data_IF_700295340949
#
_entry.id   IF_700295340949
#
_cell.length_a   1.000
_cell.length_b   1.000
_cell.length_c   1.000
_cell.angle_alpha   90.00
_cell.angle_beta   90.00
_cell.angle_gamma   90.00
#
_symmetry.space_group_name_H-M   'P 1'
#
loop_
_entity.id
_entity.type
_entity.pdbx_description
1 polymer ?
#
# COMPACT_ATOMS: atom_id res chain seq x y z
N UNK A 1 -8.84 -60.18 54.28
CA UNK A 1 -7.79 -61.76 53.39
C UNK A 1 -8.49 -61.78 51.97
N UNK A 2 -8.21 -61.22 50.96
CA UNK A 2 -8.49 -61.27 49.87
C UNK A 2 -7.57 -61.71 48.81
N UNK A 3 -7.73 -63.54 48.48
CA UNK A 3 -6.76 -64.37 47.78
C UNK A 3 -7.31 -63.48 46.40
N UNK A 4 -6.23 -63.78 44.90
CA UNK A 4 -6.60 -63.25 43.42
C UNK A 4 -7.08 -64.56 43.23
N UNK A 5 -8.34 -63.74 42.05
CA UNK A 5 -8.54 -64.87 40.98
C UNK A 5 -7.76 -64.17 39.23
N UNK A 6 -8.24 -65.35 38.21
CA UNK A 6 -7.48 -64.89 37.10
C UNK A 6 -7.25 -64.28 36.25
N UNK A 7 -6.48 -64.09 35.16
CA UNK A 7 -6.40 -63.66 33.90
C UNK A 7 -7.23 -64.14 33.19
N UNK A 8 -8.22 -63.46 32.26
CA UNK A 8 -8.74 -63.62 31.02
C UNK A 8 -8.22 -62.95 30.41
N UNK A 9 -7.27 -63.16 29.20
CA UNK A 9 -7.30 -62.26 27.95
C UNK A 9 -8.18 -62.34 27.14
N UNK A 10 -8.92 -60.96 26.89
CA UNK A 10 -9.35 -60.77 25.51
C UNK A 10 -8.58 -59.97 25.06
N UNK A 11 -8.04 -59.90 24.49
CA UNK A 11 -7.45 -59.26 22.94
C UNK A 11 -8.63 -58.56 21.91
N UNK A 12 -9.12 -57.16 22.47
CA UNK A 12 -9.87 -56.79 21.41
C UNK A 12 -8.53 -56.04 20.83
N UNK A 13 -8.37 -55.82 19.79
CA UNK A 13 -7.76 -54.60 18.37
C UNK A 13 -8.65 -53.67 18.05
N UNK A 14 -8.60 -52.55 19.11
CA UNK A 14 -9.19 -51.35 18.57
C UNK A 14 -8.39 -50.75 17.83
N UNK A 15 -8.76 -50.16 16.43
CA UNK A 15 -7.99 -49.75 15.21
C UNK A 15 -7.32 -48.58 15.76
N UNK A 16 -6.29 -48.14 15.47
CA UNK A 16 -5.38 -46.70 15.35
C UNK A 16 -6.38 -45.93 14.12
N UNK A 17 -6.85 -44.80 15.14
CA UNK A 17 -7.57 -43.31 14.26
C UNK A 17 -7.38 -42.12 15.14
N UNK A 18 -6.23 -41.72 15.23
CA UNK A 18 -5.65 -40.22 15.21
C UNK A 18 -6.27 -39.77 16.64
N UNK A 19 -5.48 -39.11 16.98
CA UNK A 19 -5.36 -37.93 18.93
C UNK A 19 -5.90 -36.83 18.20
N UNK A 20 -6.79 -36.34 19.26
CA UNK A 20 -7.47 -35.19 19.52
C UNK A 20 -5.96 -34.39 19.83
N UNK A 21 -5.73 -33.06 19.31
CA UNK A 21 -5.47 -31.58 19.56
C UNK A 21 -4.64 -31.69 20.18
N UNK A 22 -3.66 -30.52 20.10
CA UNK A 22 -4.10 -29.06 20.36
C UNK A 22 -3.05 -28.42 19.63
N UNK A 23 -3.50 -26.74 19.51
CA UNK A 23 -3.77 -25.64 18.57
C UNK A 23 -2.24 -25.61 18.26
N UNK A 24 -2.21 -25.47 16.71
CA UNK A 24 -1.09 -24.63 15.69
C UNK A 24 -1.83 -23.16 15.59
N UNK A 25 -1.06 -21.97 15.79
CA UNK A 25 -1.39 -20.76 15.33
C UNK A 25 -1.07 -20.95 13.55
N UNK A 26 -2.46 -21.33 13.04
CA UNK A 26 -2.33 -21.30 11.83
C UNK A 26 -2.82 -20.64 11.52
N UNK A 27 -2.56 -19.28 10.70
CA UNK A 27 -3.09 -18.09 9.90
C UNK A 27 -4.04 -18.60 9.13
N UNK A 28 -4.47 -18.28 8.29
CA UNK A 28 -5.58 -18.57 7.17
C UNK A 28 -4.60 -19.19 5.76
N UNK A 29 -5.02 -20.04 5.31
CA UNK A 29 -3.79 -20.30 4.23
C UNK A 29 -4.85 -20.53 2.88
N UNK A 30 -4.41 -19.76 1.91
CA UNK A 30 -5.25 -19.96 0.56
C UNK A 30 -4.07 -21.06 -0.82
N UNK A 31 -4.76 -21.71 -1.18
CA UNK A 31 -4.05 -22.97 -2.36
C UNK A 31 -3.39 -21.66 -3.24
N UNK A 32 -2.49 -21.85 -3.97
CA UNK A 32 -2.22 -20.99 -5.33
C UNK A 32 -2.88 -21.52 -6.39
N UNK A 33 -3.27 -22.63 -6.61
CA UNK A 33 -3.97 -23.20 -7.83
C UNK A 33 -5.94 -22.49 -7.38
N UNK A 34 -6.22 -21.85 -6.14
CA UNK A 34 -7.43 -21.42 -5.75
C UNK A 34 -7.63 -19.74 -6.46
N UNK A 35 -6.80 -19.42 -6.39
CA UNK A 35 -6.20 -17.75 -7.44
C UNK A 35 -6.50 -18.26 -8.68
N UNK A 36 -6.90 -16.91 -9.12
CA UNK A 36 -7.02 -16.56 -10.58
C UNK A 36 -5.58 -15.66 -11.04
N UNK A 37 -5.96 -15.85 -12.08
CA UNK A 37 -4.33 -16.18 -13.21
C UNK A 37 -3.81 -14.77 -12.73
N UNK A 38 -4.22 -13.63 -12.95
CA UNK A 38 -4.05 -12.28 -12.05
C UNK A 38 -3.69 -12.08 -10.89
N UNK A 39 -4.24 -12.84 -9.98
CA UNK A 39 -3.32 -13.27 -8.83
C UNK A 39 -2.56 -13.77 -8.47
N UNK A 40 -2.44 -15.23 -9.01
CA UNK A 40 -1.24 -16.10 -9.63
C UNK A 40 0.10 -15.12 -10.14
N UNK A 41 -0.09 -14.52 -11.14
CA UNK A 41 0.67 -13.88 -11.19
C UNK A 41 1.72 -12.57 -10.60
N UNK A 42 0.84 -11.64 -9.71
CA UNK A 42 0.89 -11.02 -8.75
C UNK A 42 1.72 -11.64 -7.33
N UNK A 43 1.56 -12.59 -6.99
CA UNK A 43 1.93 -14.01 -5.60
C UNK A 43 3.33 -13.96 -6.40
N UNK A 44 3.64 -14.52 -7.82
CA UNK A 44 4.96 -14.97 -8.15
C UNK A 44 5.51 -13.60 -8.35
N UNK A 45 5.21 -12.47 -8.43
CA UNK A 45 5.78 -11.41 -8.69
C UNK A 45 6.56 -11.03 -7.50
N UNK A 46 5.54 -11.17 -6.40
CA UNK A 46 5.92 -11.29 -4.81
C UNK A 46 6.71 -11.83 -4.60
N UNK A 47 7.54 -12.99 -4.97
CA UNK A 47 8.62 -13.69 -4.25
C UNK A 47 9.97 -13.04 -4.61
N UNK A 48 10.26 -13.00 -3.49
CA UNK A 48 11.67 -12.05 -3.53
C UNK A 48 11.60 -10.58 -3.28
N UNK A 49 11.00 -9.90 -4.19
CA UNK A 49 10.69 -8.23 -4.43
C UNK A 49 9.11 -8.36 -4.19
N UNK A 50 8.98 -6.91 -3.74
CA UNK A 50 7.10 -6.25 -3.40
C UNK A 50 6.82 -5.96 -4.66
N UNK A 51 5.35 -6.50 -5.07
CA UNK A 51 4.51 -6.65 -6.50
C UNK A 51 3.60 -5.44 -6.27
N UNK A 52 3.50 -4.67 -6.72
CA UNK A 52 2.53 -3.30 -7.16
C UNK A 52 1.17 -4.24 -7.83
N UNK A 53 0.08 -4.22 -6.78
CA UNK A 53 -1.22 -4.34 -7.41
C UNK A 53 -1.97 -3.86 -8.26
N UNK A 54 -2.11 -3.54 -9.63
CA UNK A 54 -2.74 -2.65 -10.27
C UNK A 54 -3.73 -3.63 -11.44
N UNK A 55 -5.24 -3.49 -10.58
CA UNK A 55 -6.32 -3.97 -11.45
C UNK A 55 -6.80 -5.66 -10.93
N UNK A 56 -5.71 -5.59 -10.01
CA UNK A 56 -5.95 -7.17 -9.42
C UNK A 56 -6.05 -6.92 -8.05
N UNK A 57 -7.39 -8.36 -7.47
CA UNK A 57 -8.54 -8.34 -6.56
C UNK A 57 -7.31 -8.76 -5.77
N UNK A 58 -6.94 -8.13 -4.34
CA UNK A 58 -6.28 -8.73 -3.42
C UNK A 58 -6.63 -8.99 -2.40
N UNK A 59 -8.24 -9.42 -2.32
CA UNK A 59 -8.85 -10.11 -1.21
C UNK A 59 -8.19 -11.36 -0.66
N UNK A 60 -7.59 -12.48 -1.38
CA UNK A 60 -7.18 -13.84 -0.82
C UNK A 60 -6.15 -13.29 -0.21
N UNK A 61 -5.05 -12.24 -0.63
CA UNK A 61 -4.11 -11.60 -0.22
C UNK A 61 -4.14 -11.08 1.30
N UNK A 62 -5.53 -10.27 1.59
CA UNK A 62 -5.55 -9.76 2.72
C UNK A 62 -6.08 -10.59 4.07
N UNK A 63 -7.21 -11.33 3.23
CA UNK A 63 -7.98 -12.95 4.12
C UNK A 63 -7.11 -13.76 4.54
N UNK A 64 -6.46 -13.72 3.75
CA UNK A 64 -4.99 -15.27 4.70
C UNK A 64 -3.79 -14.89 4.55
N UNK A 65 -3.35 -15.37 5.67
CA UNK A 65 -2.19 -14.90 6.00
C UNK A 65 -0.76 -15.75 5.17
N UNK A 66 -1.19 -16.62 4.61
CA UNK A 66 -0.48 -17.19 4.07
C UNK A 66 -0.94 -18.24 2.58
N UNK A 67 0.13 -18.36 1.15
CA UNK A 67 -0.20 -18.89 0.15
C UNK A 67 0.56 -19.98 0.07
N UNK A 68 -0.07 -21.17 -0.37
CA UNK A 68 0.41 -22.43 -0.61
C UNK A 68 1.23 -22.56 -1.86
N UNK A 69 2.47 -22.44 -1.78
CA UNK A 69 2.69 -23.01 -3.43
C UNK A 69 3.58 -23.85 -4.02
N UNK A 70 3.69 -24.82 -5.18
CA UNK A 70 4.78 -26.05 -5.03
C UNK A 70 5.54 -26.50 -3.39
N UNK A 71 4.31 -26.79 -2.70
CA UNK A 71 4.57 -27.15 -1.48
C UNK A 71 5.25 -26.33 -0.23
N UNK A 72 5.22 -25.78 -0.76
CA UNK A 72 5.95 -24.59 0.12
C UNK A 72 4.82 -23.48 0.99
N UNK A 73 4.77 -22.95 1.99
CA UNK A 73 4.25 -21.79 2.25
C UNK A 73 4.99 -20.83 2.22
N UNK A 74 4.22 -19.48 2.00
CA UNK A 74 4.41 -18.03 2.04
C UNK A 74 3.64 -17.49 2.37
N UNK A 75 4.37 -16.73 3.73
CA UNK A 75 3.67 -15.51 4.24
C UNK A 75 3.49 -14.44 3.05
N UNK A 76 2.22 -13.66 3.38
CA UNK A 76 1.48 -12.58 2.44
C UNK A 76 1.40 -11.36 3.08
N UNK A 77 1.41 -10.15 2.74
CA UNK A 77 0.63 -9.04 2.97
C UNK A 77 0.60 -7.93 1.86
N UNK A 78 -0.64 -7.12 2.53
CA UNK A 78 -1.11 -6.32 1.31
C UNK A 78 -0.95 -5.10 2.07
N UNK A 79 0.09 -3.86 1.76
CA UNK A 79 -0.24 -2.76 2.38
C UNK A 79 -0.30 -1.74 1.41
N UNK A 80 -1.37 -0.67 1.56
CA UNK A 80 -1.69 0.43 1.06
C UNK A 80 -0.86 1.73 1.07
N UNK A 81 -0.47 2.11 -0.18
CA UNK A 81 0.40 3.57 0.09
C UNK A 81 -0.41 4.51 -0.81
N UNK A 82 -0.54 5.55 -0.14
CA UNK A 82 -1.41 6.73 -0.98
C UNK A 82 -0.11 7.97 -1.55
N UNK A 83 -1.00 8.27 -2.91
CA UNK A 83 0.25 8.89 -3.45
C UNK A 83 -0.39 9.62 -4.60
N UNK A 84 -0.01 11.07 -4.35
CA UNK A 84 -0.74 12.84 -4.44
C UNK A 84 -0.23 13.16 -6.28
N UNK A 85 -0.95 12.99 -6.65
CA UNK A 85 -0.39 13.76 -8.26
C UNK A 85 -0.96 15.50 -7.72
N UNK A 86 -0.42 16.37 -8.55
CA UNK A 86 -1.10 17.89 -8.35
C UNK A 86 -0.51 18.72 -9.85
N UNK A 87 -1.53 19.53 -10.51
CA UNK A 87 -1.18 20.63 -11.21
C UNK A 87 -1.26 22.17 -10.70
N UNK A 88 -0.02 23.01 -10.16
CA UNK A 88 0.12 24.12 -10.48
C UNK A 88 -0.21 24.72 -11.66
N UNK A 89 -1.37 25.37 -11.72
CA UNK A 89 -1.30 26.50 -12.62
C UNK A 89 -1.44 27.69 -12.34
N UNK A 90 -0.37 28.78 -12.75
CA UNK A 90 -0.03 30.03 -12.61
C UNK A 90 -0.64 31.09 -13.55
N UNK A 91 -1.52 31.82 -13.35
CA UNK A 91 -2.32 33.23 -13.47
C UNK A 91 -1.89 34.38 -13.66
N UNK A 92 -1.08 35.16 -14.12
CA UNK A 92 -1.10 36.97 -13.67
C UNK A 92 -2.35 37.25 -13.27
N UNK A 93 -2.13 38.16 -12.41
CA UNK A 93 -3.42 38.12 -11.52
C UNK A 93 -2.77 39.44 -10.61
N UNK A 94 -3.78 40.57 -10.23
CA UNK A 94 -4.12 41.44 -9.19
C UNK A 94 -3.87 40.80 -7.51
N UNK A 95 -3.54 40.64 -6.73
CA UNK A 95 -4.40 39.99 -5.75
C UNK A 95 -5.21 41.05 -5.04
N UNK A 96 -6.39 40.52 -4.46
CA UNK A 96 -7.00 41.75 -3.81
C UNK A 96 -6.44 42.10 -2.02
N UNK A 97 -6.73 43.25 -2.07
CA UNK A 97 -5.78 44.18 -0.81
C UNK A 97 -5.24 43.59 0.31
N UNK A 98 -6.09 42.70 0.67
CA UNK A 98 -6.24 41.42 1.82
C UNK A 98 -5.84 40.06 1.96
N UNK A 99 -5.21 39.69 0.46
CA UNK A 99 -4.35 39.10 -0.01
C UNK A 99 -3.17 38.66 0.86
N UNK A 100 -3.22 37.29 0.99
CA UNK A 100 -1.59 37.21 1.43
C UNK A 100 -0.76 36.53 0.34
N UNK A 101 0.13 37.32 0.02
CA UNK A 101 0.82 37.41 -1.33
C UNK A 101 2.39 36.98 -0.58
N UNK A 102 3.10 35.50 -1.35
CA UNK A 102 4.23 35.84 -0.72
C UNK A 102 5.12 35.39 -2.08
N UNK A 103 6.51 36.16 -1.86
CA UNK A 103 7.44 35.83 -2.97
C UNK A 103 7.95 34.09 -3.41
N UNK A 104 7.98 34.16 -4.68
CA UNK A 104 8.42 32.82 -5.27
C UNK A 104 9.94 32.46 -4.16
N UNK A 105 11.01 33.34 -4.00
CA UNK A 105 12.26 33.23 -3.25
C UNK A 105 12.11 32.35 -1.87
N UNK A 106 11.04 33.49 -1.32
CA UNK A 106 10.65 33.09 0.22
C UNK A 106 9.88 31.58 0.14
N UNK A 107 9.24 30.76 -0.87
CA UNK A 107 8.65 29.85 -0.97
C UNK A 107 10.15 29.01 -0.35
N UNK A 108 9.78 27.32 0.47
CA UNK A 108 10.52 25.97 0.61
C UNK A 108 11.38 25.79 -0.48
N UNK A 109 12.16 25.22 -0.26
CA UNK A 109 13.51 24.47 -2.11
C UNK A 109 12.57 23.86 -2.61
N UNK A 110 11.87 22.95 -1.70
CA UNK A 110 11.31 21.34 -2.82
C UNK A 110 10.38 21.88 -3.30
N UNK A 111 9.78 23.40 -3.60
CA UNK A 111 8.36 23.97 -3.53
C UNK A 111 8.54 24.91 -4.13
N UNK A 112 9.50 25.53 -4.39
CA UNK A 112 10.40 26.80 -5.30
C UNK A 112 10.14 26.22 -6.73
N UNK A 113 10.71 25.63 -6.65
CA UNK A 113 11.53 25.29 -8.44
C UNK A 113 10.43 24.94 -9.44
N UNK A 114 9.16 24.14 -8.33
CA UNK A 114 7.89 23.61 -9.10
C UNK A 114 7.23 25.02 -9.59
N UNK A 115 6.86 25.53 -8.35
CA UNK A 115 6.38 27.13 -8.36
C UNK A 115 6.50 28.15 -9.54
N UNK A 116 7.99 27.91 -9.43
CA UNK A 116 8.87 28.82 -10.23
C UNK A 116 8.36 28.61 -11.60
N UNK A 117 8.56 27.06 -11.99
CA UNK A 117 7.89 26.88 -13.49
C UNK A 117 6.46 26.84 -13.79
N UNK A 118 5.83 26.64 -13.15
CA UNK A 118 4.89 27.35 -12.73
C UNK A 118 4.44 28.63 -13.70
N UNK A 119 4.99 29.60 -12.85
CA UNK A 119 4.74 31.42 -13.21
C UNK A 119 5.68 31.48 -15.01
N UNK A 120 6.37 30.92 -14.58
CA UNK A 120 7.26 30.42 -16.03
C UNK A 120 6.33 30.21 -17.22
N UNK A 121 6.05 28.69 -16.97
CA UNK A 121 5.89 28.67 -18.40
C UNK A 121 4.07 28.36 -18.47
N UNK A 122 3.10 28.99 -17.44
CA UNK A 122 2.00 28.77 -17.10
C UNK A 122 1.37 27.72 -16.41
N UNK A 123 1.99 26.30 -15.98
CA UNK A 123 1.73 25.22 -15.42
C UNK A 123 2.81 24.53 -14.79
N UNK A 124 2.92 23.83 -13.96
CA UNK A 124 3.69 22.79 -13.49
C UNK A 124 3.20 21.55 -13.56
N UNK A 125 3.36 19.84 -13.65
CA UNK A 125 2.64 19.12 -13.20
C UNK A 125 3.80 18.25 -12.18
N UNK A 126 3.36 17.63 -11.01
CA UNK A 126 4.28 16.66 -9.99
C UNK A 126 3.48 15.52 -10.83
N UNK A 127 4.21 13.98 -10.97
CA UNK A 127 3.56 13.02 -11.25
C UNK A 127 3.45 12.00 -10.07
N UNK A 128 2.58 11.18 -9.69
CA UNK A 128 1.84 10.44 -8.28
C UNK A 128 3.35 10.05 -8.11
N UNK A 129 3.63 9.83 -6.90
CA UNK A 129 4.51 9.21 -5.85
C UNK A 129 5.45 10.21 -5.52
N UNK A 130 5.64 11.69 -6.10
CA UNK A 130 6.52 12.45 -5.83
C UNK A 130 6.30 12.92 -4.40
N UNK A 131 5.27 12.91 -3.64
CA UNK A 131 4.73 13.42 -2.66
C UNK A 131 3.39 12.65 -2.04
N UNK A 132 3.18 12.45 -1.00
CA UNK A 132 2.21 11.47 -0.20
C UNK A 132 0.72 12.66 -0.51
N UNK A 133 0.68 13.46 -0.36
CA UNK A 133 -0.05 14.57 -0.42
C UNK A 133 0.73 15.75 -0.59
N UNK A 134 -0.48 17.03 -1.37
CA UNK A 134 0.21 17.95 -1.77
C UNK A 134 0.98 18.91 -0.26
N UNK A 135 2.02 19.55 -0.47
CA UNK A 135 2.90 20.03 0.00
C UNK A 135 2.20 21.20 0.53
N UNK A 136 2.07 21.27 2.24
CA UNK A 136 1.81 21.88 3.45
C UNK A 136 1.59 23.71 2.75
N UNK A 137 2.55 24.17 2.33
CA UNK A 137 3.11 25.35 2.02
C UNK A 137 2.36 25.89 0.21
N UNK A 138 1.89 24.96 -0.21
CA UNK A 138 1.15 25.21 -1.52
C UNK A 138 -0.90 25.45 -0.89
N UNK A 139 -0.80 24.51 0.06
CA UNK A 139 -2.44 24.61 0.52
C UNK A 139 -2.49 26.33 0.89
N UNK A 140 -1.64 27.36 1.66
CA UNK A 140 -1.62 28.38 2.81
C UNK A 140 -1.02 29.42 1.34
N UNK A 141 -0.79 29.42 0.14
CA UNK A 141 -0.44 30.25 -0.74
C UNK A 141 -1.25 30.51 -2.08
N UNK A 142 -2.11 31.20 -2.31
CA UNK A 142 -3.04 31.60 -3.30
C UNK A 142 -2.29 32.69 -3.96
N UNK A 143 -1.68 33.21 -3.52
CA UNK A 143 -0.79 34.19 -4.44
C UNK A 143 0.81 34.95 -4.35
N UNK A 144 1.50 34.61 -5.60
CA UNK A 144 2.91 34.78 -5.61
C UNK A 144 3.68 36.34 -6.18
N UNK A 145 4.47 36.67 -5.85
CA UNK A 145 5.29 37.52 -6.51
C UNK A 145 6.21 37.09 -7.18
N UNK A 146 6.70 37.56 -8.86
CA UNK A 146 7.55 36.76 -9.37
C UNK A 146 8.33 37.65 -10.62
N UNK A 147 9.27 38.32 -10.44
CA UNK A 147 9.73 39.26 -11.33
C UNK A 147 8.99 40.55 -11.75
N UNK A 148 8.34 41.23 -10.36
CA UNK A 148 7.65 42.02 -9.92
C UNK A 148 6.31 42.05 -10.60
N UNK A 149 5.74 40.78 -10.83
CA UNK A 149 4.21 40.59 -11.28
C UNK A 149 3.92 39.89 -10.41
N UNK A 150 2.40 39.61 -10.32
CA UNK A 150 1.95 38.24 -9.20
C UNK A 150 1.00 37.60 -10.42
N UNK A 151 0.93 36.46 -9.60
CA UNK A 151 0.42 35.41 -10.08
C UNK A 151 -0.88 34.79 -8.94
N UNK A 152 -1.68 34.24 -9.59
CA UNK A 152 -2.75 33.43 -8.93
C UNK A 152 -2.60 32.24 -9.35
N UNK A 153 -2.26 30.97 -8.04
CA UNK A 153 -2.10 30.03 -8.16
C UNK A 153 -3.21 28.73 -7.88
N UNK A 154 -3.42 28.21 -9.17
CA UNK A 154 -4.72 27.32 -8.72
C UNK A 154 -4.18 25.70 -8.85
N UNK A 155 -4.75 24.94 -7.81
CA UNK A 155 -4.39 23.47 -7.44
C UNK A 155 -5.81 22.32 -8.04
N UNK A 156 -4.81 21.50 -8.98
CA UNK A 156 -5.85 20.22 -9.42
C UNK A 156 -4.93 19.26 -8.57
N UNK A 157 -5.57 18.57 -7.64
CA UNK A 157 -5.08 17.35 -7.28
C UNK A 157 -5.74 16.19 -7.06
N UNK A 158 -5.09 15.24 -7.48
CA UNK A 158 -5.43 13.76 -8.13
C UNK A 158 -4.86 12.92 -6.68
N UNK A 159 -5.63 11.71 -6.15
CA UNK A 159 -5.01 10.95 -5.03
C UNK A 159 -5.32 9.60 -5.78
N UNK A 160 -4.29 8.87 -6.05
CA UNK A 160 -4.48 7.81 -6.15
C UNK A 160 -3.32 6.66 -4.80
N UNK A 161 -4.78 5.54 -5.12
CA UNK A 161 -4.22 4.68 -3.84
C UNK A 161 -3.28 3.66 -4.70
N UNK A 162 -2.28 2.93 -4.17
CA UNK A 162 -1.65 1.85 -4.71
C UNK A 162 -1.29 0.43 -3.82
N UNK A 163 -1.88 -0.32 -3.85
CA UNK A 163 -1.54 -1.30 -3.33
C UNK A 163 -0.51 -2.44 -3.58
N UNK A 164 0.01 -3.08 -2.32
CA UNK A 164 1.53 -3.49 -2.55
C UNK A 164 1.44 -5.11 -1.90
N UNK A 165 1.64 -5.89 -3.10
CA UNK A 165 2.09 -7.54 -2.00
C UNK A 165 3.13 -7.64 -1.79
N UNK A 166 3.41 -8.53 -0.55
CA UNK A 166 4.69 -8.69 -0.13
C UNK A 166 4.55 -10.35 -0.15
N UNK A 167 5.34 -11.27 -0.22
CA UNK A 167 5.50 -13.17 -0.67
C UNK A 167 6.55 -13.15 0.31
N UNK A 168 7.25 -13.79 1.56
CA UNK A 168 7.95 -14.29 2.25
C UNK A 168 7.67 -15.47 2.22
N UNK A 169 8.83 -16.53 2.05
CA UNK A 169 9.06 -17.74 2.29
C UNK A 169 9.19 -18.36 3.94
N UNK A 170 8.26 -19.14 3.95
CA UNK A 170 8.57 -19.40 6.07
C UNK A 170 8.13 -21.09 5.72
N UNK A 171 9.02 -21.60 7.06
CA UNK A 171 9.28 -22.90 7.16
C UNK A 171 7.97 -23.58 8.11
#
# INVERSE_FOLDING_TARGET
MRKPAPAVAVTLLLLLAGCSAPGGIGGDTVAYDDLDESQQDAFREAIGDDATLTGVDAAPFRNHDYVRYEGKRYRVGVSRSWSASYTIEASPGGPPEDATVRAVEELPPDVRDEVRTAVTEGSYYAPYGKWDALPAPLNEVEYVTYGNESYELSYVVGDAVSETLTAERVE
#
